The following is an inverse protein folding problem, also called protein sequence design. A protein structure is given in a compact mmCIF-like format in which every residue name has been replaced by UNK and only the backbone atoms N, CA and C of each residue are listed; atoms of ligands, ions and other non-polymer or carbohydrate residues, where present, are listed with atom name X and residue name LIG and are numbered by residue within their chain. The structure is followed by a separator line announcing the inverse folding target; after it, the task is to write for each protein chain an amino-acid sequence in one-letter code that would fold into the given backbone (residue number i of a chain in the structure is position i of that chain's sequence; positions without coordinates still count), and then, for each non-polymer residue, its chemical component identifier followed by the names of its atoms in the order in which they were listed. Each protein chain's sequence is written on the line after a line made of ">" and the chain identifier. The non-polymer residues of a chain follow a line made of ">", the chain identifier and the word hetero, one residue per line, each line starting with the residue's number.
data_IF_505274807473
#
_entry.id   IF_505274807473
#
_cell.length_a   1.000
_cell.length_b   1.000
_cell.length_c   1.000
_cell.angle_alpha   90.00
_cell.angle_beta   90.00
_cell.angle_gamma   90.00
#
_symmetry.space_group_name_H-M   'P 1'
#
loop_
_entity.id
_entity.type
_entity.pdbx_description
1 polymer ?
#
# COMPACT_ATOMS: atom_id res chain seq x y z
N UNK A 1 -3.87 -8.23 0.01
CA UNK A 1 -2.85 -7.41 1.14
C UNK A 1 -2.43 -8.24 2.31
N UNK A 2 -3.03 -9.46 2.70
CA UNK A 2 -2.52 -10.46 3.57
C UNK A 2 -1.77 -12.00 2.27
N UNK A 3 -1.32 -11.23 1.19
CA UNK A 3 -0.95 -12.06 0.34
C UNK A 3 0.63 -11.64 0.41
N UNK A 4 0.80 -10.08 0.51
CA UNK A 4 2.24 -9.64 0.85
C UNK A 4 2.47 -9.90 1.97
N UNK A 5 1.33 -9.52 3.20
CA UNK A 5 1.34 -9.14 4.77
C UNK A 5 1.09 -10.40 5.32
N UNK A 6 0.84 -11.27 5.25
CA UNK A 6 0.28 -12.27 6.26
C UNK A 6 0.34 -11.99 7.60
N UNK A 7 0.63 -12.20 8.18
CA UNK A 7 1.22 -11.71 9.66
C UNK A 7 0.46 -10.62 10.66
N UNK A 8 0.03 -9.65 9.11
CA UNK A 8 -0.87 -7.99 9.30
C UNK A 8 -2.06 -8.33 9.75
N UNK A 9 -2.83 -8.29 11.20
CA UNK A 9 -4.36 -8.46 11.13
C UNK A 9 -5.07 -7.61 10.73
N UNK A 10 -4.40 -5.94 11.50
CA UNK A 10 -5.39 -4.99 11.26
C UNK A 10 -4.46 -3.69 11.31
N UNK A 11 -5.21 -2.38 10.34
CA UNK A 11 -4.05 -1.37 10.32
C UNK A 11 -5.21 -0.33 11.10
N UNK A 12 -4.95 0.48 11.60
CA UNK A 12 -5.04 1.26 12.60
C UNK A 12 -4.65 2.92 12.72
N UNK A 13 -5.57 3.93 12.83
CA UNK A 13 -5.16 5.34 12.85
C UNK A 13 -5.22 5.81 14.26
N UNK A 14 -4.12 6.45 14.86
CA UNK A 14 -4.02 6.83 16.68
C UNK A 14 -3.59 8.47 16.31
N UNK A 15 -4.53 9.43 16.90
CA UNK A 15 -4.22 10.83 16.96
C UNK A 15 -3.60 11.04 18.44
N UNK A 16 -2.07 11.72 18.17
CA UNK A 16 -1.54 11.47 19.63
C UNK A 16 -1.85 13.16 20.03
N UNK A 17 -2.22 13.30 21.68
CA UNK A 17 -2.93 14.40 22.11
C UNK A 17 -2.21 15.71 22.26
N UNK A 18 -0.72 15.30 22.18
CA UNK A 18 0.20 16.22 22.40
C UNK A 18 0.10 17.56 21.21
N UNK A 19 -0.18 17.00 20.22
CA UNK A 19 0.02 17.93 18.57
C UNK A 19 -1.21 17.74 17.80
N UNK A 20 -1.94 16.74 18.21
CA UNK A 20 -3.09 16.19 16.93
C UNK A 20 -2.70 15.46 15.54
N UNK A 21 -1.09 14.98 15.82
CA UNK A 21 -0.41 14.13 14.56
C UNK A 21 -1.47 13.15 14.59
N UNK A 22 -1.78 12.66 13.11
CA UNK A 22 -2.29 11.06 12.98
C UNK A 22 -1.08 10.21 12.29
N UNK A 23 -1.19 8.96 13.40
CA UNK A 23 -0.08 8.40 12.70
C UNK A 23 -0.81 7.05 12.22
N UNK A 24 -0.32 5.94 11.32
CA UNK A 24 -0.69 4.66 11.49
C UNK A 24 -0.08 3.39 12.28
N UNK A 25 -0.57 2.40 13.26
CA UNK A 25 -0.54 1.69 14.08
C UNK A 25 -0.81 0.10 12.91
N UNK A 26 0.14 -0.85 12.70
CA UNK A 26 -0.09 -2.13 12.14
C UNK A 26 -0.12 -3.04 13.54
N UNK A 27 -0.91 -3.84 13.73
CA UNK A 27 -1.08 -5.11 14.69
C UNK A 27 -0.77 -6.12 14.10
N UNK A 28 -0.10 -6.33 14.73
CA UNK A 28 0.41 -8.18 13.88
C UNK A 28 -0.37 -9.36 14.67
N UNK A 29 -0.67 -10.52 13.84
CA UNK A 29 -0.58 -11.83 14.98
C UNK A 29 -0.18 -12.28 15.92
N UNK A 30 1.38 -12.00 15.82
CA UNK A 30 1.96 -12.27 16.76
C UNK A 30 2.16 -11.24 18.13
N UNK A 31 1.04 -10.14 18.20
CA UNK A 31 0.83 -9.19 19.21
C UNK A 31 1.78 -8.28 19.39
N UNK A 32 2.43 -7.91 18.12
CA UNK A 32 3.47 -6.77 18.12
C UNK A 32 2.58 -5.51 17.28
N UNK A 33 2.76 -4.50 18.01
CA UNK A 33 2.27 -3.08 17.47
C UNK A 33 3.08 -2.37 17.06
N UNK A 34 2.98 -2.26 15.60
CA UNK A 34 4.27 -1.34 15.02
C UNK A 34 3.91 0.29 14.58
N UNK A 35 4.39 1.22 14.94
CA UNK A 35 3.44 2.64 14.44
C UNK A 35 4.40 2.18 13.31
N UNK A 36 4.28 3.28 12.71
CA UNK A 36 4.33 3.71 10.82
C UNK A 36 5.71 3.83 10.92
N UNK A 37 6.34 4.45 11.62
CA UNK A 37 7.80 4.86 11.98
C UNK A 37 8.48 3.50 12.33
N UNK A 38 7.93 2.47 12.46
CA UNK A 38 8.82 1.09 12.98
C UNK A 38 8.88 0.11 11.87
N UNK A 39 7.85 0.99 10.80
CA UNK A 39 7.35 -0.11 10.07
C UNK A 39 8.42 0.40 8.32
N UNK A 40 8.98 -0.75 7.53
CA UNK A 40 9.32 -0.62 6.88
C UNK A 40 8.89 0.69 5.34
N UNK A 41 9.47 1.11 5.17
CA UNK A 41 9.00 1.48 3.76
C UNK A 41 8.03 1.50 2.64
N UNK A 42 8.72 -0.06 1.89
CA UNK A 42 7.97 -0.81 0.97
C UNK A 42 7.08 -1.62 1.50
N UNK A 43 6.89 -1.48 2.73
CA UNK A 43 5.33 -1.94 3.65
C UNK A 43 4.84 -0.72 3.77
N UNK A 44 5.05 0.72 3.81
CA UNK A 44 4.03 1.90 3.73
C UNK A 44 4.01 2.08 2.42
N UNK A 45 5.04 1.56 1.18
CA UNK A 45 4.53 2.07 -0.19
C UNK A 45 3.42 1.37 -0.41
N UNK A 46 3.41 -0.30 -0.10
CA UNK A 46 2.12 -1.17 -0.81
C UNK A 46 1.08 -0.51 -0.06
N UNK A 47 1.22 -0.56 1.36
CA UNK A 47 -0.28 0.52 1.76
C UNK A 47 -0.79 1.47 1.09
N UNK A 48 0.10 2.57 1.00
CA UNK A 48 -0.26 3.53 -0.05
C UNK A 48 -0.70 3.03 -1.24
N UNK A 49 -0.02 2.29 -2.17
CA UNK A 49 -0.86 2.12 -3.71
C UNK A 49 -2.08 1.19 -3.58
N UNK A 50 -2.01 0.17 -2.37
CA UNK A 50 -3.21 -0.85 -2.69
C UNK A 50 -4.39 -0.21 -1.95
N UNK A 51 -4.36 0.93 -1.34
CA UNK A 51 -5.76 1.59 -0.65
C UNK A 51 -6.66 2.19 -1.88
N UNK A 52 -5.82 2.52 -2.71
CA UNK A 52 -6.39 3.42 -4.11
C UNK A 52 -7.92 2.43 -4.55
N UNK A 53 -7.88 1.30 -4.58
CA UNK A 53 -8.40 0.18 -4.89
C UNK A 53 -10.11 0.35 -3.79
N UNK A 54 -10.05 0.61 -2.88
CA UNK A 54 -10.78 0.85 -1.81
C UNK A 54 -10.95 2.46 -1.28
N UNK A 55 -10.94 3.54 -1.73
CA UNK A 55 -10.94 4.88 -1.74
C UNK A 55 -12.55 4.73 -2.70
N UNK A 56 -13.83 5.45 -1.34
CA UNK A 56 -15.05 5.75 -1.67
C UNK A 56 -15.16 7.13 -2.91
N UNK A 57 -15.57 6.85 -4.21
CA UNK A 57 -15.43 7.87 -5.42
C UNK A 57 -14.36 8.50 -5.74
N UNK A 58 -13.44 7.62 -5.64
CA UNK A 58 -12.05 7.67 -6.55
C UNK A 58 -12.43 7.64 -8.20
N UNK A 59 -12.10 8.78 -8.72
CA UNK A 59 -12.39 9.17 -9.98
C UNK A 59 -11.08 9.81 -11.17
N UNK A 60 -11.49 10.38 -11.57
CA UNK A 60 -9.80 10.61 -12.85
C UNK A 60 -8.84 10.00 -13.21
N UNK A 61 -7.07 10.71 -13.14
CA UNK A 61 -6.58 10.05 -13.71
C UNK A 61 -5.78 9.73 -12.90
N UNK A 62 -4.67 8.84 -12.24
CA UNK A 62 -3.80 9.07 -11.38
C UNK A 62 -2.72 7.86 -12.37
N UNK A 63 -1.13 9.28 -12.39
CA UNK A 63 0.06 8.72 -12.58
C UNK A 63 1.07 8.16 -11.41
N UNK A 64 1.11 6.63 -11.77
CA UNK A 64 1.90 6.28 -10.85
C UNK A 64 3.48 5.76 -11.21
N UNK A 65 4.82 6.39 -11.06
CA UNK A 65 6.22 5.76 -11.14
C UNK A 65 6.53 4.99 -10.74
N UNK A 66 7.08 3.98 -11.12
CA UNK A 66 8.02 3.10 -9.83
C UNK A 66 7.13 2.46 -9.53
N UNK A 67 5.79 1.74 -9.37
CA UNK A 67 5.20 1.43 -8.29
C UNK A 67 5.96 0.41 -7.70
N UNK A 68 6.83 -0.47 -8.46
CA UNK A 68 7.80 -1.39 -7.61
C UNK A 68 8.71 -1.35 -7.13
N UNK A 69 9.06 -0.05 -7.13
CA UNK A 69 10.32 1.00 -6.18
C UNK A 69 10.44 0.82 -5.00
N UNK A 70 11.38 -0.17 -4.06
CA UNK A 70 11.49 -0.45 -2.60
C UNK A 70 10.16 -1.24 -2.28
N UNK A 71 9.70 -1.55 -3.10
CA UNK A 71 8.90 -2.45 -2.80
C UNK A 71 9.46 -4.46 -2.52
N UNK A 72 8.65 -5.28 -1.56
CA UNK A 72 9.48 -6.70 -2.06
C UNK A 72 9.05 -7.23 -2.82
N UNK A 73 9.99 -7.94 -3.71
CA UNK A 73 9.48 -8.32 -5.40
C UNK A 73 8.49 -9.36 -5.23
N UNK A 74 7.98 -10.13 -4.04
CA UNK A 74 6.77 -11.06 -3.65
C UNK A 74 5.77 -10.06 -3.52
N UNK A 75 5.84 -9.08 -3.31
CA UNK A 75 4.68 -8.19 -3.15
C UNK A 75 4.52 -6.86 -4.58
N UNK A 76 5.50 -6.85 -5.08
CA UNK A 76 4.60 -6.00 -6.68
C UNK A 76 3.58 -6.40 -7.19
N UNK A 77 3.42 -7.69 -7.38
CA UNK A 77 2.16 -8.39 -7.95
C UNK A 77 0.97 -8.50 -7.03
N UNK A 78 1.27 -8.16 -6.18
CA UNK A 78 -0.26 -7.53 -4.90
C UNK A 78 -0.32 -5.83 -5.30
N UNK A 79 0.59 -5.35 -5.41
CA UNK A 79 0.64 -3.70 -5.88
C UNK A 79 -0.59 -3.47 -7.43
N UNK A 80 0.08 -4.21 -8.29
CA UNK A 80 -0.38 -4.33 -9.70
C UNK A 80 -1.83 -4.73 -10.09
N UNK A 81 -1.79 -6.40 -8.95
CA UNK A 81 -3.65 -6.49 -9.13
C UNK A 81 -4.48 -6.03 -8.20
N UNK A 82 -4.00 -4.68 -7.32
CA UNK A 82 -4.78 -3.81 -6.19
C UNK A 82 -4.76 -2.74 -7.56
N UNK A 83 -3.47 -2.11 -8.31
CA UNK A 83 -4.23 -0.95 -8.52
C UNK A 83 -5.24 -1.26 -10.23
N UNK A 84 -4.77 -2.52 -10.40
CA UNK A 84 -5.62 -3.00 -11.78
C UNK A 84 -7.80 -3.19 -11.51
N UNK A 85 -7.61 -3.43 -10.14
CA UNK A 85 -9.10 -3.31 -9.33
C UNK A 85 -9.27 -1.69 -9.35
N UNK A 86 -8.85 -0.56 -9.25
CA UNK A 86 -9.44 0.40 -9.23
C UNK A 86 -10.26 0.84 -11.10
N UNK A 87 -11.22 0.58 -10.08
CA UNK A 87 -12.80 0.31 -11.85
C UNK A 87 -13.00 2.28 -11.79
N UNK A 88 -12.97 2.89 -11.04
CA UNK A 88 -13.42 4.46 -10.87
C UNK A 88 -12.85 5.34 -11.57
N UNK A 89 -11.77 5.03 -12.12
CA UNK A 89 -10.29 6.08 -12.34
C UNK A 89 -9.61 5.49 -13.12
N UNK A 90 -8.67 6.18 -14.03
CA UNK A 90 -7.71 5.88 -15.08
C UNK A 90 -6.44 5.50 -14.42
N UNK A 91 -5.71 4.39 -14.52
CA UNK A 91 -4.57 4.29 -13.38
C UNK A 91 -3.67 3.91 -15.08
N UNK A 92 -2.31 5.09 -14.66
CA UNK A 92 -1.42 4.79 -15.75
C UNK A 92 0.24 4.34 -14.96
N UNK A 93 0.60 3.31 -15.45
CA UNK A 93 1.77 2.93 -15.14
C UNK A 93 3.22 3.23 -15.46
N UNK A 94 4.19 4.32 -14.69
CA UNK A 94 5.12 4.03 -15.61
C UNK A 94 6.38 3.53 -14.78
N UNK A 95 7.22 2.20 -15.34
CA UNK A 95 7.46 1.00 -14.86
C UNK A 95 9.10 1.21 -15.76
N UNK A 96 9.99 0.50 -15.52
CA UNK A 96 11.54 -0.21 -15.79
C UNK A 96 11.31 -1.33 -15.70
N UNK A 97 10.75 -2.11 -15.00
CA UNK A 97 10.43 -3.35 -14.71
C UNK A 97 9.75 -4.29 -15.47
N UNK A 98 10.83 -5.09 -16.76
CA UNK A 98 10.06 -5.99 -17.33
C UNK A 98 8.99 -7.12 -17.16
N UNK A 99 8.85 -7.29 -15.77
CA UNK A 99 8.26 -8.61 -15.32
C UNK A 99 6.54 -7.50 -15.02
N UNK A 100 6.91 -6.51 -14.65
CA UNK A 100 5.78 -5.50 -14.67
C UNK A 100 4.86 -5.69 -16.14
N UNK A 101 5.63 -4.79 -17.14
CA UNK A 101 4.99 -5.04 -18.28
C UNK A 101 4.93 -6.52 -19.10
N UNK A 102 5.14 -7.79 -18.23
CA UNK A 102 4.48 -9.18 -18.77
C UNK A 102 3.48 -9.80 -17.84
N UNK A 103 3.13 -9.21 -16.95
CA UNK A 103 1.96 -9.10 -15.78
C UNK A 103 0.57 -9.04 -16.28
#
# INVERSE_FOLDING_TARGET
>A
MRTALPDLQSIRTVERPEDRHRYLVLDYDTGLQAPSWLVSDGTLRLLALTILAYLPGLEGAYLIEEPENGIHPRAVETVLQSLSSVYGAQVLLATHSPVILSL
#
